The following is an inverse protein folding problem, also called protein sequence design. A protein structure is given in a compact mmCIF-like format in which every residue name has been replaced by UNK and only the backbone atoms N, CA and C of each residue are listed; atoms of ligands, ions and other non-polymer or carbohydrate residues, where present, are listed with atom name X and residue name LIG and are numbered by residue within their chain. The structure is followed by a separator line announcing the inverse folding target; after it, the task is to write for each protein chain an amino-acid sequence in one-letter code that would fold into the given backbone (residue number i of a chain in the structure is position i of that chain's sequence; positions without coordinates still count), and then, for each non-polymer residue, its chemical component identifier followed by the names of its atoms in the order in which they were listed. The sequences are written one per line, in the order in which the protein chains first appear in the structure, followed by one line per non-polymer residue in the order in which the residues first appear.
data_IF_007119169861
#
_entry.id   IF_007119169861
#
_cell.length_a   1.000
_cell.length_b   1.000
_cell.length_c   1.000
_cell.angle_alpha   90.00
_cell.angle_beta   90.00
_cell.angle_gamma   90.00
#
_symmetry.space_group_name_H-M   'P 1'
#
loop_
_entity.id
_entity.type
_entity.pdbx_description
1 polymer ?
#
# COMPACT_ATOMS: atom_id res chain seq x y z
N UNK A 1 -7.73 9.68 -46.61
CA UNK A 1 -8.31 9.03 -45.46
C UNK A 1 -6.75 8.06 -45.08
N UNK A 2 -5.88 9.23 -44.87
CA UNK A 2 -4.36 8.57 -43.92
C UNK A 2 -4.68 8.72 -42.67
N UNK A 3 -5.37 9.66 -41.96
CA UNK A 3 -5.25 10.02 -40.35
C UNK A 3 -6.23 8.81 -39.17
N UNK A 4 -6.85 8.22 -40.71
CA UNK A 4 -7.99 7.34 -39.62
C UNK A 4 -7.44 6.47 -39.26
N UNK A 5 -6.75 5.63 -40.25
CA UNK A 5 -5.08 4.13 -39.90
C UNK A 5 -4.54 4.67 -39.09
N UNK A 6 -3.98 6.22 -39.34
CA UNK A 6 -2.85 6.01 -37.85
C UNK A 6 -3.28 6.44 -36.67
N UNK A 7 -4.59 6.91 -36.04
CA UNK A 7 -5.18 6.67 -34.92
C UNK A 7 -5.60 5.28 -34.70
N UNK A 8 -5.51 4.52 -35.57
CA UNK A 8 -6.10 3.24 -35.19
C UNK A 8 -4.46 2.33 -34.90
N UNK A 9 -3.74 2.37 -35.59
CA UNK A 9 -2.62 2.18 -34.55
C UNK A 9 -1.45 2.47 -33.69
N UNK A 10 -1.98 3.68 -33.49
CA UNK A 10 -1.38 4.18 -32.42
C UNK A 10 -2.34 3.93 -30.90
N UNK A 11 -3.56 3.75 -30.98
CA UNK A 11 -4.68 2.55 -30.20
C UNK A 11 -3.98 1.13 -29.94
N UNK A 12 -3.77 0.46 -30.67
CA UNK A 12 -3.62 -0.57 -30.69
C UNK A 12 -2.04 -1.10 -30.25
N UNK A 13 -1.21 0.43 -30.05
CA UNK A 13 0.05 0.40 -29.22
C UNK A 13 -0.02 0.55 -27.81
N UNK A 14 -0.68 1.21 -27.71
CA UNK A 14 -1.45 1.18 -26.14
C UNK A 14 -1.58 -0.14 -25.63
N UNK A 15 -2.45 -1.00 -25.71
CA UNK A 15 -2.76 -2.07 -25.21
C UNK A 15 -1.53 -3.05 -24.72
N UNK A 16 -0.40 -3.27 -25.37
CA UNK A 16 0.06 -3.87 -25.25
C UNK A 16 1.49 -3.42 -23.57
N UNK A 17 1.41 -2.24 -23.23
CA UNK A 17 2.26 -1.34 -22.27
C UNK A 17 1.13 -1.35 -21.49
N UNK A 18 0.06 -2.07 -21.18
CA UNK A 18 -1.10 -2.18 -19.72
C UNK A 18 -0.62 -4.11 -19.24
N UNK A 19 -0.09 -4.72 -20.01
CA UNK A 19 0.07 -5.82 -19.49
C UNK A 19 1.57 -6.67 -19.29
N UNK A 20 1.25 -6.20 -17.46
CA UNK A 20 2.86 -6.89 -17.03
C UNK A 20 3.26 -8.63 -17.47
N UNK A 21 5.08 -8.27 -17.73
CA UNK A 21 4.89 -9.82 -17.91
C UNK A 21 4.13 -10.78 -16.96
N UNK A 22 3.81 -12.09 -17.15
CA UNK A 22 3.54 -12.68 -16.46
C UNK A 22 4.50 -13.66 -15.50
N UNK A 23 5.16 -13.42 -14.49
CA UNK A 23 5.58 -14.16 -13.21
C UNK A 23 5.95 -15.60 -13.11
N UNK A 24 4.67 -15.85 -12.75
CA UNK A 24 4.34 -17.30 -12.34
C UNK A 24 2.35 -17.55 -12.88
N UNK A 25 1.70 -18.88 -12.58
CA UNK A 25 0.57 -19.11 -12.38
C UNK A 25 0.46 -20.34 -11.19
N UNK A 26 -0.73 -19.76 -10.53
CA UNK A 26 -1.35 -21.00 -9.97
C UNK A 26 -2.55 -21.60 -10.50
N UNK A 27 -2.67 -22.79 -11.13
CA UNK A 27 -4.05 -23.21 -11.37
C UNK A 27 -4.49 -22.82 -12.87
N UNK A 28 -5.84 -21.85 -13.07
CA UNK A 28 -5.88 -20.81 -13.87
C UNK A 28 -5.42 -19.21 -13.44
N UNK A 29 -5.03 -19.23 -12.51
CA UNK A 29 -4.42 -17.48 -12.44
C UNK A 29 -3.07 -17.17 -12.86
N UNK A 30 -2.96 -16.21 -12.68
CA UNK A 30 -1.52 -15.81 -13.11
C UNK A 30 -1.16 -14.29 -12.46
N UNK A 31 -0.01 -14.42 -12.17
CA UNK A 31 0.58 -13.33 -11.30
C UNK A 31 1.84 -12.70 -11.81
N UNK A 32 1.39 -10.89 -12.29
CA UNK A 32 2.45 -10.27 -13.27
C UNK A 32 3.56 -10.10 -12.11
N UNK A 33 4.74 -9.71 -12.75
CA UNK A 33 5.59 -9.45 -12.04
C UNK A 33 5.28 -7.64 -11.13
N UNK A 34 4.41 -6.99 -12.06
CA UNK A 34 4.36 -5.66 -11.01
C UNK A 34 4.17 -5.67 -9.83
N UNK A 35 2.64 -6.56 -9.95
CA UNK A 35 1.86 -7.01 -8.80
C UNK A 35 2.85 -7.47 -7.88
N UNK A 36 3.94 -8.41 -8.22
CA UNK A 36 4.93 -9.03 -7.52
C UNK A 36 5.69 -8.15 -6.93
N UNK A 37 6.21 -7.09 -7.26
CA UNK A 37 6.75 -6.27 -6.73
C UNK A 37 7.07 -5.21 -5.96
N UNK A 38 5.72 -4.78 -6.58
CA UNK A 38 4.83 -4.00 -5.70
C UNK A 38 4.38 -4.97 -3.89
N UNK A 39 3.84 -5.85 -3.89
CA UNK A 39 4.06 -7.09 -2.83
C UNK A 39 5.33 -6.69 -1.84
N UNK A 40 6.21 -7.12 -2.82
CA UNK A 40 7.72 -7.06 -2.18
C UNK A 40 8.31 -6.24 -2.08
N UNK A 41 8.09 -4.50 -2.55
CA UNK A 41 8.45 -3.67 -2.47
C UNK A 41 7.86 -3.07 -1.05
N UNK A 42 6.68 -3.68 0.05
CA UNK A 42 5.67 -3.36 0.69
C UNK A 42 6.92 -3.37 2.02
N UNK A 43 7.37 -4.40 2.35
CA UNK A 43 8.62 -4.38 3.52
C UNK A 43 9.88 -5.57 2.50
N UNK A 44 10.83 -4.98 2.43
CA UNK A 44 11.74 -5.75 2.08
C UNK A 44 13.16 -5.86 3.20
N UNK A 45 13.48 -7.34 3.13
CA UNK A 45 14.15 -7.46 4.19
C UNK A 45 15.65 -6.73 3.97
N UNK A 46 16.21 -5.91 4.46
CA UNK A 46 17.51 -5.23 4.10
C UNK A 46 18.87 -5.52 4.82
N UNK A 47 18.46 -7.14 4.94
CA UNK A 47 19.73 -7.37 5.50
C UNK A 47 20.24 -8.74 4.70
N UNK A 48 19.53 -8.79 3.78
CA UNK A 48 19.96 -9.97 2.19
C UNK A 48 20.17 -9.24 1.27
N UNK A 49 20.74 -9.42 0.48
CA UNK A 49 21.10 -9.01 -0.92
C UNK A 49 19.23 -9.22 -1.75
N UNK A 50 19.32 -8.08 -2.67
CA UNK A 50 17.73 -8.21 -2.94
C UNK A 50 17.82 -9.40 -3.85
N UNK A 51 18.64 -9.94 -4.70
CA UNK A 51 18.40 -10.81 -5.32
C UNK A 51 17.95 -12.45 -4.83
N UNK A 52 18.27 -12.78 -3.72
CA UNK A 52 18.05 -13.86 -2.79
C UNK A 52 16.78 -13.67 -2.12
N UNK A 53 16.83 -12.44 -1.58
CA UNK A 53 15.90 -11.83 -1.31
C UNK A 53 14.21 -11.91 -1.92
N UNK A 54 14.29 -11.77 -3.29
CA UNK A 54 13.44 -11.64 -4.31
C UNK A 54 13.38 -12.99 -4.66
N UNK A 55 14.08 -13.98 -4.84
CA UNK A 55 13.60 -15.60 -4.67
C UNK A 55 13.13 -16.29 -3.75
N UNK A 56 13.45 -16.22 -2.32
CA UNK A 56 13.16 -16.43 -0.99
C UNK A 56 11.48 -15.60 -1.07
N UNK A 57 11.55 -14.58 -1.36
CA UNK A 57 9.96 -13.66 -1.11
C UNK A 57 8.94 -14.49 -2.11
N UNK A 58 9.60 -14.65 -3.68
CA UNK A 58 9.04 -15.54 -4.45
C UNK A 58 7.87 -16.51 -3.75
N UNK A 59 9.06 -17.37 -3.44
CA UNK A 59 8.45 -19.07 -3.16
C UNK A 59 7.48 -18.80 -1.99
N UNK A 60 7.74 -17.91 -1.00
CA UNK A 60 6.63 -17.43 -0.11
C UNK A 60 5.64 -16.63 -0.93
N UNK A 61 5.46 -15.83 -1.98
CA UNK A 61 4.57 -16.12 -2.16
C UNK A 61 3.39 -16.57 -3.22
N UNK A 62 4.14 -17.37 -3.93
CA UNK A 62 3.76 -18.45 -4.53
C UNK A 62 2.76 -19.45 -3.50
N UNK A 63 3.36 -19.82 -2.54
CA UNK A 63 2.83 -20.52 -1.09
C UNK A 63 1.87 -19.96 -0.66
N UNK A 64 1.87 -18.21 -0.18
CA UNK A 64 0.43 -17.31 0.13
C UNK A 64 -0.29 -17.49 -0.62
N UNK A 65 -0.44 -17.22 -2.24
CA UNK A 65 -1.37 -17.62 -3.29
C UNK A 65 -2.17 -18.73 -3.20
N UNK A 66 -1.47 -19.95 -3.15
CA UNK A 66 -2.26 -21.49 -3.19
C UNK A 66 -2.47 -21.25 -2.14
N UNK A 67 -2.23 -20.92 -0.67
CA UNK A 67 -3.32 -21.03 0.58
C UNK A 67 -4.22 -20.00 0.37
N UNK A 68 -4.20 -18.84 0.08
CA UNK A 68 -5.39 -17.65 -0.49
C UNK A 68 -6.24 -18.74 -1.64
N UNK A 69 -6.25 -18.74 -2.54
CA UNK A 69 -6.71 -20.04 -2.85
C UNK A 69 -7.57 -21.31 -2.58
N UNK A 70 -6.97 -22.11 -1.89
CA UNK A 70 -7.52 -23.06 -1.11
C UNK A 70 -8.83 -22.67 -0.29
N UNK A 71 -7.98 -21.73 0.46
CA UNK A 71 -9.39 -21.00 1.60
C UNK A 71 -10.64 -20.63 0.77
N UNK A 72 -10.40 -19.93 -0.52
CA UNK A 72 -11.50 -19.59 -1.04
C UNK A 72 -12.17 -20.89 -1.72
N UNK A 73 -11.77 -21.73 -2.20
CA UNK A 73 -12.43 -23.27 -2.83
C UNK A 73 -12.89 -23.91 -1.63
N UNK A 74 -12.18 -23.68 -0.54
CA UNK A 74 -13.69 -24.11 0.39
C UNK A 74 -14.61 -23.23 1.35
N UNK A 75 -14.57 -22.31 1.03
CA UNK A 75 -15.33 -21.39 1.44
C UNK A 75 -15.28 -20.67 2.62
N UNK A 76 -14.03 -20.27 3.04
CA UNK A 76 -13.76 -19.72 4.56
C UNK A 76 -13.97 -18.37 4.07
N UNK A 77 -13.99 -17.78 3.44
CA UNK A 77 -14.79 -16.27 2.74
C UNK A 77 -16.11 -15.84 3.15
N UNK A 78 -16.45 -17.10 3.27
CA UNK A 78 -18.28 -16.70 2.90
C UNK A 78 -18.40 -17.36 4.67
N UNK A 79 -18.10 -17.52 5.33
CA UNK A 79 -18.20 -17.94 6.63
C UNK A 79 -18.81 -16.76 7.83
N UNK A 80 -19.54 -16.58 8.26
CA UNK A 80 -20.21 -15.42 9.04
C UNK A 80 -18.78 -15.15 9.99
N UNK A 81 -18.35 -16.02 10.53
CA UNK A 81 -17.42 -15.12 11.36
C UNK A 81 -16.58 -14.63 10.63
N UNK A 82 -15.99 -14.85 9.62
CA UNK A 82 -14.97 -14.27 8.82
C UNK A 82 -15.51 -12.81 8.15
N UNK A 83 -16.72 -12.96 8.06
CA UNK A 83 -17.55 -11.84 7.28
C UNK A 83 -17.62 -10.60 8.41
N UNK A 84 -17.68 -11.39 9.39
CA UNK A 84 -17.70 -9.94 10.99
C UNK A 84 -16.57 -9.63 10.76
N UNK A 85 -15.56 -10.71 11.27
CA UNK A 85 -13.86 -10.00 11.11
C UNK A 85 -13.75 -9.07 10.32
N UNK A 86 -13.53 -9.59 8.41
CA UNK A 86 -13.46 -8.59 7.66
C UNK A 86 -13.75 -7.25 7.63
N UNK A 87 -15.38 -7.03 7.99
CA UNK A 87 -16.09 -5.86 8.00
C UNK A 87 -15.41 -5.19 9.29
N UNK A 88 -14.94 -5.42 10.40
CA UNK A 88 -14.35 -5.21 11.53
C UNK A 88 -12.99 -4.63 11.09
N UNK A 89 -12.14 -5.18 11.01
CA UNK A 89 -11.04 -4.76 9.92
C UNK A 89 -11.11 -3.49 9.31
N UNK A 90 -11.70 -3.74 8.70
CA UNK A 90 -11.73 -2.61 7.26
C UNK A 90 -12.57 -1.43 8.19
N UNK A 91 -12.90 -1.38 9.23
CA UNK A 91 -14.10 -0.36 9.89
C UNK A 91 -12.14 0.24 10.46
N UNK A 92 -11.57 -0.22 11.10
CA UNK A 92 -10.56 0.04 12.08
C UNK A 92 -9.58 0.63 11.17
N UNK A 93 -9.49 0.05 10.38
CA UNK A 93 -8.01 0.46 9.14
C UNK A 93 -8.79 2.09 8.56
N UNK A 94 -9.83 2.38 8.13
CA UNK A 94 -10.63 3.54 7.55
C UNK A 94 -10.61 4.29 8.44
N UNK A 95 -11.11 4.38 9.92
CA UNK A 95 -10.80 5.04 10.96
C UNK A 95 -9.72 5.95 11.25
N UNK A 96 -8.69 4.71 11.18
CA UNK A 96 -7.53 5.19 11.13
C UNK A 96 -6.58 6.36 10.27
N UNK A 97 -7.11 5.52 8.92
CA UNK A 97 -6.61 7.05 7.79
C UNK A 97 -7.08 7.61 7.70
N UNK A 98 -8.36 7.75 8.28
CA UNK A 98 -9.36 9.25 7.90
C UNK A 98 -8.81 10.22 9.09
N UNK A 99 -8.60 9.36 10.25
CA UNK A 99 -8.52 10.25 11.28
C UNK A 99 -6.67 10.88 11.67
N UNK A 100 -5.63 9.97 10.87
CA UNK A 100 -4.49 10.45 10.22
C UNK A 100 -4.61 11.46 9.56
N UNK A 101 -5.32 11.71 8.19
CA UNK A 101 -5.71 13.03 7.74
C UNK A 101 -6.04 13.97 8.04
N UNK A 102 -7.07 13.71 8.99
CA UNK A 102 -7.88 15.08 9.47
C UNK A 102 -6.67 15.50 10.36
N UNK A 103 -6.12 14.97 11.54
CA UNK A 103 -4.87 15.18 12.38
C UNK A 103 -4.59 15.87 11.70
N UNK A 104 -3.48 15.60 10.77
CA UNK A 104 -2.13 16.30 9.77
C UNK A 104 -2.91 17.99 9.24
N UNK A 105 -4.37 18.08 8.52
CA UNK A 105 -4.67 18.64 8.09
C UNK A 105 -4.88 19.79 9.26
N UNK A 106 -5.29 19.13 10.34
CA UNK A 106 -5.52 20.19 11.70
C UNK A 106 -3.95 21.06 11.98
N UNK A 107 -3.14 20.33 12.06
CA UNK A 107 -1.67 20.66 12.93
C UNK A 107 -1.09 21.48 11.64
N UNK A 108 -1.25 21.43 10.05
CA UNK A 108 -0.85 22.21 9.16
C UNK A 108 -1.67 23.75 9.52
N UNK A 109 -3.11 23.41 9.82
CA UNK A 109 -3.69 24.82 9.76
C UNK A 109 -3.45 25.55 11.20
N UNK A 110 -2.98 25.11 12.05
CA UNK A 110 -2.85 25.59 13.37
C UNK A 110 -1.43 26.12 13.34
N UNK A 111 -0.14 25.49 12.46
CA UNK A 111 1.32 25.55 12.28
C UNK A 111 0.85 26.91 11.42
N UNK A 112 0.34 27.03 10.24
CA UNK A 112 0.38 28.26 9.40
C UNK A 112 -0.18 29.40 9.90
N UNK A 113 -1.00 29.38 10.97
CA UNK A 113 -1.89 29.95 11.94
C UNK A 113 -0.37 30.57 12.71
N UNK A 114 0.09 29.89 13.38
CA UNK A 114 1.14 30.51 14.43
C UNK A 114 2.03 31.37 13.38
N UNK A 115 2.39 30.39 11.83
CA UNK A 115 3.59 31.28 11.38
C UNK A 115 3.18 32.71 11.01
N UNK A 116 1.93 33.11 11.26
CA UNK A 116 1.28 34.37 10.44
C UNK A 116 1.96 35.09 11.83
N UNK A 117 2.37 35.11 12.49
CA UNK A 117 2.55 35.93 14.55
C UNK A 117 3.81 35.47 14.43
N UNK A 118 4.53 36.64 14.38
CA UNK A 118 6.28 36.39 15.04
C UNK A 118 6.04 37.52 16.36
N UNK A 119 6.13 36.57 17.34
CA UNK A 119 6.21 36.97 19.10
C UNK A 119 7.94 36.74 19.60
N UNK A 120 8.18 38.27 20.37
CA UNK A 120 9.22 37.65 21.10
C UNK A 120 9.33 37.77 22.19
N UNK A 121 9.45 36.66 22.83
CA UNK A 121 9.69 36.29 24.52
C UNK A 121 10.96 36.32 25.17
N UNK A 122 11.10 37.13 25.74
CA UNK A 122 11.98 36.92 26.95
C UNK A 122 12.06 35.92 27.95
N UNK A 123 12.34 34.82 28.53
CA UNK A 123 12.21 33.78 30.02
C UNK A 123 13.29 34.08 30.65
N UNK A 124 12.77 34.73 32.27
CA UNK A 124 14.00 34.33 33.20
C UNK A 124 13.40 33.13 34.05
N UNK A 125 14.45 31.58 33.86
CA UNK A 125 14.44 30.91 34.32
C UNK A 125 15.04 31.25 36.22
N UNK A 126 14.72 30.80 37.51
CA UNK A 126 15.21 30.48 38.43
C UNK A 126 15.01 29.55 38.86
N UNK A 127 16.24 28.83 39.58
CA UNK A 127 16.01 27.43 40.38
C UNK A 127 15.71 27.97 41.51
N UNK A 128 14.52 26.83 42.03
CA UNK A 128 14.06 27.21 43.14
C UNK A 128 15.01 25.92 44.26
N UNK A 129 15.50 25.84 45.01
CA UNK A 129 15.88 24.88 46.35
C UNK A 129 14.43 23.82 46.68
N UNK A 130 14.60 22.46 46.19
CA UNK A 130 13.14 21.59 47.38
C UNK A 130 13.49 21.85 48.44
N UNK A 131 12.21 22.23 49.05
CA UNK A 131 11.96 22.46 50.14
C UNK A 131 12.29 20.70 51.13
#
# INVERSE_FOLDING_TARGET
MSKKWMLLAFSAGISQLLYSQTLFTYGTQKVGKDEFLKAYNKNPNPSINRKDGLKEYLNLYINYKLKVKAAYDEKLNEQPTFKYESINFKKQVADNIINEEANVNELVKEAFKHSQKDIHVAQIFIEVKPG
#
